data_IF_609712879491
#
_entry.id   IF_609712879491
#
_cell.length_a   1.000
_cell.length_b   1.000
_cell.length_c   1.000
_cell.angle_alpha   90.00
_cell.angle_beta   90.00
_cell.angle_gamma   90.00
#
_symmetry.space_group_name_H-M   'P 1'
#
loop_
_entity.id
_entity.type
_entity.pdbx_description
1 polymer ?
#
# COMPACT_ATOMS: atom_id res chain seq x y z
N UNK A 1 -22.41 -32.58 -25.61
CA UNK A 1 -21.12 -31.90 -24.70
C UNK A 1 -21.56 -30.69 -25.41
N UNK A 2 -22.15 -29.36 -24.86
CA UNK A 2 -22.49 -28.01 -25.10
C UNK A 2 -21.06 -27.60 -24.53
N UNK A 3 -20.26 -27.18 -26.15
CA UNK A 3 -19.30 -26.00 -25.34
C UNK A 3 -19.47 -24.62 -25.79
N UNK A 4 -18.98 -23.76 -24.80
CA UNK A 4 -18.81 -22.02 -24.84
C UNK A 4 -17.96 -21.46 -25.07
N UNK A 5 -17.44 -20.82 -26.18
CA UNK A 5 -16.41 -20.38 -26.19
C UNK A 5 -16.08 -19.41 -25.63
N UNK A 6 -15.56 -19.35 -24.13
CA UNK A 6 -15.31 -18.95 -22.76
C UNK A 6 -15.92 -17.37 -22.39
N UNK A 7 -17.48 -17.65 -23.13
CA UNK A 7 -18.23 -16.43 -23.23
C UNK A 7 -18.93 -16.14 -21.39
N UNK A 8 -18.46 -16.84 -20.67
CA UNK A 8 -18.71 -16.78 -19.26
C UNK A 8 -18.96 -15.61 -18.52
N UNK A 9 -18.51 -14.48 -18.69
CA UNK A 9 -17.84 -13.18 -18.62
C UNK A 9 -18.13 -12.19 -19.48
N UNK A 10 -18.88 -12.09 -20.51
CA UNK A 10 -18.73 -11.56 -21.79
C UNK A 10 -20.02 -10.93 -22.17
N UNK A 11 -20.49 -10.15 -21.29
CA UNK A 11 -21.83 -9.13 -21.02
C UNK A 11 -21.28 -8.05 -20.58
N UNK A 12 -22.07 -7.02 -21.35
CA UNK A 12 -21.62 -5.51 -21.13
C UNK A 12 -22.07 -5.43 -19.52
N UNK A 13 -22.78 -5.82 -18.74
CA UNK A 13 -23.10 -5.70 -17.56
C UNK A 13 -22.34 -6.47 -16.56
N UNK A 14 -21.25 -7.31 -17.28
CA UNK A 14 -20.04 -8.14 -16.81
C UNK A 14 -18.95 -6.93 -16.68
N UNK A 15 -18.63 -6.33 -17.70
CA UNK A 15 -17.64 -5.52 -18.43
C UNK A 15 -17.75 -4.17 -17.33
N UNK A 16 -18.62 -3.81 -17.32
CA UNK A 16 -18.99 -2.43 -16.70
C UNK A 16 -18.89 -2.67 -14.86
N UNK A 17 -19.34 -3.58 -14.66
CA UNK A 17 -19.20 -3.76 -13.17
C UNK A 17 -17.50 -3.94 -12.69
N UNK A 18 -16.83 -5.02 -13.90
CA UNK A 18 -15.13 -5.26 -13.61
C UNK A 18 -14.78 -3.57 -13.91
N UNK A 19 -14.58 -2.93 -14.74
CA UNK A 19 -14.02 -1.73 -15.50
C UNK A 19 -14.54 -0.46 -14.10
N UNK A 20 -16.01 -0.38 -13.29
CA UNK A 20 -16.41 0.27 -11.97
C UNK A 20 -15.48 -0.35 -10.64
N UNK A 21 -15.17 -1.90 -10.60
CA UNK A 21 -14.35 -2.11 -9.24
C UNK A 21 -12.54 -1.98 -9.42
N UNK A 22 -12.37 -1.88 -10.84
CA UNK A 22 -10.79 -2.26 -10.95
C UNK A 22 -10.87 -0.13 -10.83
N UNK A 23 -11.51 0.32 -11.52
CA UNK A 23 -11.15 2.65 -10.95
C UNK A 23 -11.12 2.83 -9.37
N UNK A 24 -11.95 1.28 -8.81
CA UNK A 24 -12.49 2.06 -7.23
C UNK A 24 -10.86 1.65 -6.46
N UNK A 25 -11.05 0.50 -7.16
CA UNK A 25 -9.90 -0.27 -6.07
C UNK A 25 -8.29 0.61 -6.78
N UNK A 26 -8.09 1.48 -7.56
CA UNK A 26 -7.12 2.12 -8.23
C UNK A 26 -7.31 3.33 -7.38
N UNK A 27 -8.67 4.04 -7.32
CA UNK A 27 -8.43 5.38 -6.35
C UNK A 27 -8.74 5.02 -5.19
N UNK A 28 -8.70 3.92 -4.50
CA UNK A 28 -8.43 3.77 -3.30
C UNK A 28 -6.99 3.63 -2.71
N UNK A 29 -6.08 2.82 -3.83
CA UNK A 29 -4.60 2.64 -3.67
C UNK A 29 -4.28 3.76 -3.65
N UNK A 30 -4.37 5.24 -4.80
CA UNK A 30 -3.86 5.64 -4.95
C UNK A 30 -4.18 6.76 -3.93
N UNK A 31 -5.46 7.26 -3.16
CA UNK A 31 -5.90 8.19 -2.08
C UNK A 31 -5.70 7.64 -0.94
N UNK A 32 -5.47 5.93 -0.65
CA UNK A 32 -5.53 5.71 1.31
C UNK A 32 -4.25 4.47 0.68
N UNK A 33 -3.99 4.27 -0.10
CA UNK A 33 -2.61 3.15 -0.39
C UNK A 33 -3.44 1.69 0.24
N UNK A 34 -4.82 1.75 0.08
CA UNK A 34 -5.44 0.46 0.44
C UNK A 34 -5.27 -0.72 -0.96
N UNK A 35 -4.87 -1.74 -0.58
CA UNK A 35 -4.73 -3.19 -1.45
C UNK A 35 -6.09 -3.87 -1.10
N UNK A 36 -7.05 -4.13 -2.28
CA UNK A 36 -7.88 -4.96 -1.65
C UNK A 36 -7.93 -6.51 -2.67
N UNK A 37 -8.07 -6.69 -3.71
CA UNK A 37 -7.55 -7.59 -4.63
C UNK A 37 -6.66 -7.50 -5.85
N UNK A 38 -5.50 -6.99 -5.35
CA UNK A 38 -4.42 -7.39 -6.09
C UNK A 38 -3.60 -8.70 -6.27
N UNK A 39 -3.45 -8.98 -7.57
CA UNK A 39 -3.05 -10.50 -7.83
C UNK A 39 -1.33 -10.52 -7.07
N UNK A 40 -1.41 -9.77 -7.11
CA UNK A 40 0.55 -9.51 -6.70
C UNK A 40 1.20 -8.66 -5.31
N UNK A 41 0.08 -8.60 -4.39
CA UNK A 41 0.53 -7.34 -3.67
C UNK A 41 -0.34 -8.33 -2.39
N UNK A 42 0.57 -7.84 -1.14
CA UNK A 42 -0.65 -8.08 -0.28
C UNK A 42 -1.46 -7.60 0.08
N UNK A 43 -3.00 -7.79 0.64
CA UNK A 43 -3.95 -7.32 0.74
C UNK A 43 -3.99 -6.19 2.18
N UNK A 44 -4.41 -5.30 2.27
CA UNK A 44 -3.69 -4.38 3.22
C UNK A 44 -5.37 -3.39 3.46
N UNK A 45 -5.78 -2.88 4.25
CA UNK A 45 -6.13 -2.23 4.51
C UNK A 45 -6.33 -1.30 6.04
N UNK A 46 -6.36 -0.28 6.24
CA UNK A 46 -6.02 0.84 7.15
C UNK A 46 -6.83 2.07 7.47
N UNK A 47 -8.21 2.21 8.64
CA UNK A 47 -9.01 3.06 8.42
C UNK A 47 -7.50 4.63 8.42
N UNK A 48 -7.99 6.04 7.94
CA UNK A 48 -7.52 7.13 7.64
C UNK A 48 -7.55 7.69 9.69
N UNK A 49 -6.39 7.88 9.92
CA UNK A 49 -5.97 8.57 11.36
C UNK A 49 -6.55 10.24 10.84
N UNK A 50 -7.79 10.63 11.73
CA UNK A 50 -7.87 12.26 11.63
C UNK A 50 -6.87 13.19 12.06
N UNK A 51 -5.93 14.10 10.96
CA UNK A 51 -5.10 15.10 11.24
C UNK A 51 -3.48 14.27 10.99
N UNK A 52 -3.55 12.88 10.83
CA UNK A 52 -2.06 12.37 10.68
C UNK A 52 -1.77 12.65 9.01
N UNK A 53 -0.63 12.60 8.63
CA UNK A 53 0.07 12.31 7.41
C UNK A 53 0.31 10.70 7.10
N UNK A 54 -0.30 10.59 6.11
CA UNK A 54 0.14 8.78 6.16
C UNK A 54 1.10 8.84 5.02
N UNK A 55 1.82 7.19 5.75
CA UNK A 55 3.26 7.35 4.32
C UNK A 55 2.74 5.60 3.82
N UNK A 56 3.11 5.41 2.83
CA UNK A 56 3.39 3.99 2.32
C UNK A 56 4.28 3.43 1.81
N UNK A 57 5.38 2.24 2.32
CA UNK A 57 6.19 1.74 1.80
C UNK A 57 6.10 0.33 1.66
N UNK A 58 6.97 -0.11 0.23
CA UNK A 58 6.99 -1.48 -0.10
C UNK A 58 8.26 -1.85 -0.53
N UNK A 59 8.63 -3.02 0.02
CA UNK A 59 9.81 -3.71 0.35
C UNK A 59 9.71 -4.81 0.81
N UNK A 60 11.19 -5.37 -0.17
CA UNK A 60 11.01 -6.91 0.25
C UNK A 60 10.68 -7.42 1.72
N UNK A 61 10.03 -8.41 1.50
CA UNK A 61 9.98 -9.52 2.63
C UNK A 61 10.93 -9.89 2.96
N UNK A 62 12.00 -8.98 3.95
CA UNK A 62 12.99 -9.77 4.73
C UNK A 62 13.41 -9.09 5.80
N UNK A 63 13.92 -9.83 6.87
CA UNK A 63 13.94 -9.39 8.01
C UNK A 63 14.56 -7.99 8.73
N UNK A 64 14.20 -7.01 9.80
CA UNK A 64 14.27 -6.01 9.78
C UNK A 64 14.53 -5.03 9.22
N UNK A 65 13.78 -4.76 7.76
CA UNK A 65 13.14 -3.43 6.91
C UNK A 65 12.13 -2.33 7.61
N UNK A 66 10.95 -3.14 8.54
CA UNK A 66 10.51 -2.51 8.83
C UNK A 66 10.98 -1.73 10.31
N UNK A 67 11.67 -2.41 11.22
CA UNK A 67 12.41 -1.63 12.25
C UNK A 67 12.87 -0.39 11.56
N UNK A 68 13.96 -0.58 10.60
CA UNK A 68 14.88 0.52 10.37
C UNK A 68 14.13 1.42 9.69
N UNK A 69 13.00 1.26 8.81
CA UNK A 69 12.10 2.57 8.57
C UNK A 69 11.50 3.49 10.06
N UNK A 70 11.31 2.36 11.02
CA UNK A 70 10.75 3.41 12.22
C UNK A 70 11.66 3.95 12.85
N UNK A 71 12.88 3.30 12.90
CA UNK A 71 14.18 3.89 13.67
C UNK A 71 14.61 5.12 12.74
N UNK A 72 14.18 5.60 10.87
CA UNK A 72 14.23 6.47 10.52
C UNK A 72 13.49 7.54 10.98
N UNK A 73 11.95 7.37 11.34
CA UNK A 73 10.88 8.05 11.94
C UNK A 73 10.95 8.79 13.26
N UNK A 74 11.93 7.75 13.50
CA UNK A 74 12.43 8.01 15.12
C UNK A 74 13.22 9.14 15.41
N UNK A 75 14.33 8.95 14.57
CA UNK A 75 15.20 10.24 15.05
C UNK A 75 14.89 11.05 13.95
N UNK A 76 13.88 11.00 13.08
CA UNK A 76 13.04 12.33 12.58
C UNK A 76 12.37 13.13 13.36
N UNK A 77 12.11 12.40 14.43
CA UNK A 77 10.96 12.92 15.74
C UNK A 77 9.73 12.71 15.29
N UNK A 78 9.15 11.78 14.17
CA UNK A 78 8.09 11.77 13.68
C UNK A 78 7.01 10.64 14.40
N UNK A 79 6.20 11.16 15.25
CA UNK A 79 5.23 9.70 16.10
C UNK A 79 4.02 8.88 15.21
N UNK A 80 4.51 7.73 15.41
CA UNK A 80 3.29 6.86 14.38
C UNK A 80 2.29 7.10 15.48
N UNK A 81 0.90 7.00 14.74
CA UNK A 81 -0.32 6.83 15.26
C UNK A 81 -0.92 5.46 15.34
N UNK A 82 -0.66 4.88 13.64
CA UNK A 82 -0.97 3.49 13.57
C UNK A 82 -0.58 3.37 12.27
N UNK A 83 -0.06 2.09 12.38
CA UNK A 83 0.59 1.39 11.11
C UNK A 83 -0.33 -0.05 10.71
N UNK A 84 0.09 -0.61 9.99
CA UNK A 84 -0.05 -1.73 9.15
C UNK A 84 0.41 -2.25 8.28
N UNK A 85 1.31 -3.58 8.89
CA UNK A 85 2.53 -4.27 7.61
C UNK A 85 1.60 -5.85 7.24
N UNK A 86 1.87 -5.88 6.33
CA UNK A 86 1.26 -7.31 5.52
C UNK A 86 2.34 -7.21 4.60
N UNK A 87 2.26 -9.07 4.34
CA UNK A 87 3.41 -9.48 3.18
C UNK A 87 2.75 -10.40 2.73
N UNK A 88 3.10 -10.89 1.05
CA UNK A 88 2.85 -12.04 0.23
C UNK A 88 3.82 -12.53 -0.19
N UNK A 89 4.52 -13.27 -0.70
CA UNK A 89 5.89 -13.78 -1.28
C UNK A 89 6.98 -13.13 -0.53
N UNK A 90 7.71 -12.51 -1.95
CA UNK A 90 9.01 -11.87 -1.64
C UNK A 90 8.60 -10.69 -1.68
N UNK A 91 7.34 -10.43 -1.45
CA UNK A 91 6.71 -8.79 -1.06
C UNK A 91 6.28 -8.18 0.32
N UNK A 92 6.44 -7.06 0.66
CA UNK A 92 6.47 -6.28 2.24
C UNK A 92 5.55 -4.82 1.34
N UNK A 93 3.86 -5.03 2.30
CA UNK A 93 4.13 -3.34 2.37
C UNK A 93 3.14 -3.06 3.17
N UNK A 94 3.52 -1.68 3.62
CA UNK A 94 3.15 -0.86 5.01
C UNK A 94 2.34 0.61 4.86
N UNK A 95 1.39 0.56 5.45
CA UNK A 95 0.66 1.64 5.49
C UNK A 95 1.14 1.85 7.09
N UNK A 96 1.21 3.50 6.88
CA UNK A 96 1.64 3.95 8.54
C UNK A 96 1.37 5.31 8.27
N UNK A 97 0.44 5.92 9.68
CA UNK A 97 -0.13 7.42 10.08
C UNK A 97 0.96 7.86 10.91
N UNK A 98 1.43 8.77 10.18
CA UNK A 98 2.41 9.81 11.35
C UNK A 98 1.91 11.34 11.84
N UNK A 99 1.85 11.71 13.04
CA UNK A 99 1.10 12.71 13.69
C UNK A 99 1.51 13.91 12.80
N UNK A 100 2.55 14.00 12.09
CA UNK A 100 2.98 15.36 11.62
C UNK A 100 3.83 14.73 9.92
N UNK A 101 3.74 16.51 9.25
CA UNK A 101 4.33 15.73 7.63
C UNK A 101 5.42 15.74 7.59
N UNK A 102 6.25 14.24 7.20
CA UNK A 102 7.84 14.12 7.25
C UNK A 102 8.39 15.88 6.14
N UNK A 103 9.17 15.92 6.68
CA UNK A 103 10.02 16.73 5.84
C UNK A 103 10.63 16.09 4.98
N UNK A 104 11.20 15.93 3.11
CA UNK A 104 11.77 15.97 2.32
C UNK A 104 13.03 15.02 2.37
N UNK A 105 13.74 15.08 3.58
CA UNK A 105 14.79 14.73 3.89
C UNK A 105 14.77 13.25 4.53
N UNK A 106 13.44 13.14 5.56
CA UNK A 106 13.06 12.23 6.25
C UNK A 106 12.42 10.84 5.05
N UNK A 107 11.91 11.29 4.06
CA UNK A 107 11.18 10.79 2.91
C UNK A 107 12.19 9.90 2.19
N UNK A 108 13.09 10.92 1.73
CA UNK A 108 14.54 10.33 1.03
C UNK A 108 15.21 9.35 2.08
N UNK A 109 15.38 9.56 3.43
CA UNK A 109 16.00 8.57 4.10
C UNK A 109 15.41 7.21 4.61
N UNK A 110 14.04 7.03 4.57
CA UNK A 110 13.12 6.06 4.16
C UNK A 110 13.61 4.93 3.03
N UNK A 111 13.45 5.89 1.92
CA UNK A 111 13.61 4.98 0.49
C UNK A 111 14.93 4.97 0.23
N UNK A 112 16.02 5.31 0.90
CA UNK A 112 17.38 4.76 1.02
C UNK A 112 17.53 3.69 1.71
N UNK A 113 17.04 3.21 2.62
CA UNK A 113 17.10 1.99 3.22
C UNK A 113 16.86 0.64 2.61
N UNK A 114 18.29 0.16 3.12
CA UNK A 114 18.23 -1.32 2.14
C UNK A 114 16.69 -2.33 2.44
N UNK A 115 16.48 -2.79 0.88
CA UNK A 115 15.24 -3.41 0.33
C UNK A 115 13.86 -2.55 0.69
N UNK A 116 13.84 -1.28 0.61
CA UNK A 116 12.69 -0.41 0.27
C UNK A 116 12.60 0.02 -1.08
N UNK A 117 11.17 -0.47 -1.83
CA UNK A 117 11.39 -0.47 -3.50
C UNK A 117 10.91 0.97 -3.65
N UNK A 118 9.63 1.18 -2.62
CA UNK A 118 8.93 2.41 -3.04
C UNK A 118 8.28 2.88 -1.55
N UNK A 119 8.48 4.32 -1.74
CA UNK A 119 7.87 5.17 -0.73
C UNK A 119 6.78 6.11 -1.11
N UNK A 120 5.82 6.61 -0.75
CA UNK A 120 4.25 7.85 -0.89
C UNK A 120 4.30 8.01 0.37
N UNK A 121 3.83 9.42 0.11
CA UNK A 121 3.30 10.33 0.99
C UNK A 121 1.91 10.57 0.84
N UNK A 122 1.11 10.22 1.56
CA UNK A 122 -0.90 10.49 1.37
C UNK A 122 -1.46 11.31 2.51
#
# INVERSE_FOLDING_TARGET
>A
VIALPHIGASTEESEENCAVMAADQLVDYLEHGHITNSVNYPAVRMDRTPGATRITFANDNVAGVLGHVLSVLADAGLNVIDMSNRSRDALAYNIIDVATRPQDEAIRAIGSVAHVIRVRVL
#
